data_IF_333249450889
#
_entry.id   IF_333249450889
#
_cell.length_a   1.000
_cell.length_b   1.000
_cell.length_c   1.000
_cell.angle_alpha   90.00
_cell.angle_beta   90.00
_cell.angle_gamma   90.00
#
_symmetry.space_group_name_H-M   'P 1'
#
loop_
_entity.id
_entity.type
_entity.pdbx_description
1 polymer ?
#
# COMPACT_ATOMS: atom_id res chain seq x y z
N UNK A 1 9.82 91.33 11.22
CA UNK A 1 10.72 90.33 12.28
C UNK A 1 9.77 88.70 11.54
N UNK A 2 10.47 88.35 10.98
CA UNK A 2 9.92 87.16 9.51
C UNK A 2 9.73 85.82 10.59
N UNK A 3 9.18 84.79 10.99
CA UNK A 3 9.21 83.48 11.32
C UNK A 3 8.73 82.85 10.18
N UNK A 4 10.32 82.09 9.70
CA UNK A 4 10.11 80.42 8.90
C UNK A 4 9.26 79.31 9.48
N UNK A 5 8.79 79.07 8.94
CA UNK A 5 7.70 77.77 9.24
C UNK A 5 8.65 76.84 8.20
N UNK A 6 9.29 75.84 9.00
CA UNK A 6 9.89 75.07 7.65
C UNK A 6 8.80 73.35 8.14
N UNK A 7 8.48 73.01 7.17
CA UNK A 7 8.03 71.81 6.91
C UNK A 7 8.81 70.73 6.98
N UNK A 8 8.57 70.05 7.48
CA UNK A 8 9.17 68.49 7.56
C UNK A 8 8.14 67.37 6.75
N UNK A 9 8.82 67.13 5.57
CA UNK A 9 7.85 66.19 4.55
C UNK A 9 8.73 64.77 5.02
N UNK A 10 7.97 64.05 6.04
CA UNK A 10 7.93 62.49 6.43
C UNK A 10 7.67 62.06 4.96
N UNK A 11 9.05 61.64 3.97
CA UNK A 11 9.01 60.55 3.31
C UNK A 11 8.92 58.99 3.69
N UNK A 12 7.82 58.13 3.55
CA UNK A 12 7.24 57.22 4.31
C UNK A 12 8.48 56.01 3.10
N UNK A 13 9.11 55.50 3.31
CA UNK A 13 9.65 54.47 2.38
C UNK A 13 8.95 53.53 2.18
N UNK A 14 7.97 53.15 1.58
CA UNK A 14 7.43 51.69 1.74
C UNK A 14 8.73 50.73 1.04
N UNK A 15 8.65 50.02 1.55
CA UNK A 15 9.56 48.98 1.39
C UNK A 15 8.49 47.58 0.50
N UNK A 16 8.38 47.47 -0.83
CA UNK A 16 7.85 46.66 -1.43
C UNK A 16 7.70 45.04 -1.08
N UNK A 17 6.82 44.93 -0.05
CA UNK A 17 6.54 43.21 0.30
C UNK A 17 7.39 42.55 -1.15
N UNK A 18 8.54 41.92 -0.63
CA UNK A 18 8.61 40.83 -2.20
C UNK A 18 7.57 39.99 -1.79
N UNK A 19 6.76 39.64 -2.62
CA UNK A 19 5.86 38.56 -2.88
C UNK A 19 7.07 37.23 -2.97
N UNK A 20 6.95 36.67 -1.70
CA UNK A 20 7.86 35.58 -1.74
C UNK A 20 7.49 34.50 -2.78
N UNK A 21 8.11 34.51 -4.18
CA UNK A 21 7.87 33.52 -5.13
C UNK A 21 7.55 32.24 -4.41
N UNK A 22 6.63 31.82 -5.20
CA UNK A 22 6.48 30.28 -4.36
C UNK A 22 7.97 29.48 -4.66
N UNK A 23 8.49 29.48 -3.92
CA UNK A 23 9.95 28.40 -3.67
C UNK A 23 9.49 27.19 -4.69
N UNK A 24 10.90 26.88 -5.81
CA UNK A 24 10.62 26.36 -6.51
C UNK A 24 11.35 25.11 -6.30
N UNK A 25 9.59 24.44 -5.72
CA UNK A 25 9.29 23.44 -4.92
C UNK A 25 9.99 21.48 -5.85
N UNK A 26 10.35 21.09 -5.15
CA UNK A 26 11.33 20.86 -5.06
C UNK A 26 12.28 20.08 -5.95
N UNK A 27 13.65 20.20 -5.64
CA UNK A 27 14.19 19.73 -7.28
C UNK A 27 14.52 18.59 -7.43
N UNK A 28 14.69 17.73 -5.86
CA UNK A 28 14.09 16.15 -6.17
C UNK A 28 13.31 15.72 -4.77
N UNK A 29 12.40 14.64 -5.35
CA UNK A 29 11.78 13.84 -4.42
C UNK A 29 12.38 12.69 -4.28
N UNK A 30 11.95 12.08 -2.74
CA UNK A 30 12.17 10.67 -2.51
C UNK A 30 10.84 10.27 -2.38
N UNK A 31 10.63 8.98 -2.81
CA UNK A 31 9.25 8.24 -2.26
C UNK A 31 9.80 6.96 -1.65
N UNK A 32 9.65 6.77 -0.51
CA UNK A 32 10.20 5.89 0.00
C UNK A 32 9.20 4.70 -0.15
N UNK A 33 9.61 3.44 -0.38
CA UNK A 33 8.61 2.20 -0.51
C UNK A 33 8.92 0.87 0.05
N UNK A 34 8.50 0.38 1.03
CA UNK A 34 8.72 -0.46 2.17
C UNK A 34 8.70 -1.39 2.06
N UNK A 35 8.62 -2.07 0.56
CA UNK A 35 9.33 -3.55 -0.06
C UNK A 35 10.00 -3.70 -0.50
N UNK A 36 10.64 -4.42 -1.18
CA UNK A 36 11.58 -5.13 -2.02
C UNK A 36 11.16 -4.29 -3.92
N UNK A 37 11.85 -4.20 -4.50
CA UNK A 37 11.30 -3.89 -5.63
C UNK A 37 11.22 -5.06 -6.54
N UNK A 38 9.92 -4.56 -7.34
CA UNK A 38 9.27 -5.71 -8.35
C UNK A 38 7.96 -6.06 -7.74
N UNK A 39 7.68 -5.56 -6.10
CA UNK A 39 6.21 -5.96 -5.73
C UNK A 39 5.26 -4.92 -6.03
N UNK A 40 4.07 -4.96 -5.41
CA UNK A 40 2.65 -4.56 -5.84
C UNK A 40 3.11 -2.87 -5.49
N UNK A 41 3.50 -2.55 -3.97
CA UNK A 41 4.23 -1.31 -3.91
C UNK A 41 4.58 -0.41 -4.23
N UNK A 42 6.22 -1.27 -4.98
CA UNK A 42 6.99 -0.83 -5.50
C UNK A 42 6.90 -0.22 -6.98
N UNK A 43 5.98 -1.23 -7.71
CA UNK A 43 5.00 -1.13 -9.38
C UNK A 43 4.22 0.19 -8.68
N UNK A 44 3.32 0.24 -7.89
CA UNK A 44 2.45 1.45 -7.76
C UNK A 44 3.11 3.22 -7.61
N UNK A 45 3.82 2.87 -6.66
CA UNK A 45 5.19 3.72 -6.19
C UNK A 45 5.97 4.32 -7.52
N UNK A 46 6.60 3.29 -8.57
CA UNK A 46 7.03 3.73 -10.03
C UNK A 46 6.02 4.86 -11.14
N UNK A 47 5.24 3.67 -10.86
CA UNK A 47 3.99 4.14 -12.15
C UNK A 47 3.61 5.78 -11.84
N UNK A 48 3.48 5.99 -10.21
CA UNK A 48 2.87 7.19 -9.83
C UNK A 48 3.96 8.29 -9.52
N UNK A 49 5.21 7.35 -9.34
CA UNK A 49 6.47 8.28 -9.60
C UNK A 49 6.85 9.04 -10.26
N UNK A 50 6.48 8.33 -11.24
CA UNK A 50 6.97 8.47 -12.94
C UNK A 50 5.99 9.68 -14.02
N UNK A 51 4.36 9.28 -13.21
CA UNK A 51 3.73 10.41 -13.66
C UNK A 51 3.64 11.97 -12.69
N UNK A 52 4.12 11.98 -11.73
CA UNK A 52 4.81 13.29 -10.37
C UNK A 52 5.37 13.73 -11.29
N UNK A 53 6.79 12.61 -11.58
CA UNK A 53 7.70 13.26 -12.66
C UNK A 53 7.71 14.22 -13.61
N UNK A 54 6.93 13.75 -14.35
CA UNK A 54 6.15 14.34 -15.70
C UNK A 54 5.29 15.91 -15.78
N UNK A 55 4.76 15.27 -14.23
CA UNK A 55 3.89 16.32 -14.21
C UNK A 55 4.40 18.28 -13.63
N UNK A 56 5.55 17.41 -12.72
CA UNK A 56 6.39 18.64 -11.95
C UNK A 56 7.71 18.95 -12.68
N UNK A 57 7.50 18.28 -13.83
CA UNK A 57 9.11 18.55 -14.39
C UNK A 57 10.63 18.08 -13.40
N UNK A 58 10.23 17.97 -12.82
CA UNK A 58 11.25 17.27 -11.59
C UNK A 58 11.39 15.62 -11.45
N UNK A 59 12.54 15.38 -11.07
CA UNK A 59 12.70 13.68 -10.81
C UNK A 59 12.00 13.06 -9.55
N UNK A 60 11.67 12.43 -9.24
CA UNK A 60 10.81 11.52 -8.25
C UNK A 60 11.69 10.17 -7.98
N UNK A 61 12.50 9.89 -7.14
CA UNK A 61 13.75 8.57 -6.65
C UNK A 61 12.74 7.71 -6.33
N UNK A 62 12.72 6.46 -6.48
CA UNK A 62 12.05 5.70 -5.55
C UNK A 62 13.16 4.69 -4.89
N UNK A 63 13.25 4.55 -3.81
CA UNK A 63 13.71 4.16 -2.46
C UNK A 63 13.20 2.84 -2.08
N UNK A 64 13.82 1.73 -2.28
CA UNK A 64 12.98 0.68 -1.57
C UNK A 64 13.91 0.17 -0.34
N UNK A 65 13.04 0.94 1.37
CA UNK A 65 13.79 0.54 2.38
C UNK A 65 12.57 -0.39 2.84
N UNK A 66 13.22 -2.28 2.73
CA UNK A 66 12.51 -3.19 3.42
C UNK A 66 13.13 -3.04 4.89
N UNK A 67 12.13 -3.85 5.51
CA UNK A 67 12.28 -4.02 7.39
C UNK A 67 11.29 -4.38 8.48
N UNK A 68 10.75 -4.83 8.86
CA UNK A 68 9.45 -5.04 10.16
C UNK A 68 8.17 -5.07 9.52
N UNK A 69 8.05 -5.69 7.73
CA UNK A 69 6.44 -5.68 7.61
C UNK A 69 6.36 -3.90 6.87
N UNK A 70 7.49 -3.42 6.65
CA UNK A 70 7.41 -1.24 6.36
C UNK A 70 7.82 -0.72 7.69
N UNK A 71 8.10 -1.23 9.23
CA UNK A 71 8.06 -0.45 10.23
C UNK A 71 9.42 0.10 9.99
N UNK A 72 10.23 -0.16 9.20
CA UNK A 72 11.96 0.74 8.80
C UNK A 72 11.61 2.05 8.48
N UNK A 73 10.73 1.58 7.23
CA UNK A 73 10.50 3.12 5.94
C UNK A 73 9.70 3.86 6.96
N UNK A 74 8.35 3.51 7.49
CA UNK A 74 7.31 4.22 7.83
C UNK A 74 7.95 5.13 9.07
N UNK A 75 8.87 4.61 9.97
CA UNK A 75 9.15 5.22 10.98
C UNK A 75 10.10 6.72 10.48
N UNK A 76 11.38 6.21 9.68
CA UNK A 76 11.96 6.76 8.88
C UNK A 76 11.19 8.29 8.18
N UNK A 77 10.20 8.31 7.98
CA UNK A 77 9.14 8.64 7.13
C UNK A 77 8.28 10.15 8.54
N UNK A 78 8.08 9.04 9.32
CA UNK A 78 7.33 9.80 10.31
C UNK A 78 8.41 10.89 11.07
N UNK A 79 9.55 10.83 11.01
CA UNK A 79 10.60 11.47 11.60
C UNK A 79 11.44 12.42 10.36
N UNK A 80 10.68 12.51 9.11
CA UNK A 80 11.80 13.23 8.27
C UNK A 80 10.88 15.23 8.08
N UNK A 81 12.10 15.56 7.88
CA UNK A 81 10.91 17.55 8.26
C UNK A 81 10.25 16.88 6.81
N UNK A 82 8.89 18.26 7.29
CA UNK A 82 7.44 18.48 7.06
C UNK A 82 7.65 19.22 5.60
N UNK A 83 9.09 18.83 4.49
CA UNK A 83 9.44 20.05 4.02
C UNK A 83 8.78 19.37 2.35
N UNK A 84 8.09 18.56 2.11
CA UNK A 84 7.61 17.67 1.14
C UNK A 84 9.02 16.93 0.03
N UNK A 85 9.83 16.93 0.64
CA UNK A 85 10.84 15.97 0.32
C UNK A 85 11.07 14.49 0.20
N UNK A 86 10.47 14.25 1.13
CA UNK A 86 10.35 12.43 1.56
C UNK A 86 8.93 12.16 1.96
N UNK A 87 8.55 11.05 0.80
CA UNK A 87 7.04 10.50 0.95
C UNK A 87 7.60 9.11 1.21
N UNK A 88 6.28 8.89 1.29
CA UNK A 88 6.14 7.28 1.99
C UNK A 88 5.30 6.48 0.52
N UNK A 89 5.32 5.65 0.03
CA UNK A 89 4.33 4.35 -0.14
C UNK A 89 3.71 3.89 1.03
N UNK A 90 2.98 4.31 1.48
CA UNK A 90 1.83 3.95 2.61
C UNK A 90 0.71 2.76 2.16
N UNK A 91 -0.20 2.48 2.65
CA UNK A 91 -1.36 1.59 3.02
C UNK A 91 -1.72 0.73 3.93
N UNK A 92 -2.51 -0.33 3.68
CA UNK A 92 -2.68 -0.86 4.67
C UNK A 92 -1.60 -1.32 5.31
N UNK A 93 -0.21 -1.88 5.04
CA UNK A 93 0.17 -3.02 6.12
C UNK A 93 0.93 -1.53 7.03
N UNK A 94 1.22 -0.42 6.57
CA UNK A 94 1.73 0.57 7.52
C UNK A 94 0.31 0.83 8.31
N UNK A 95 -0.50 1.52 7.82
CA UNK A 95 -1.46 2.16 8.19
C UNK A 95 -2.34 1.75 9.40
N UNK A 96 -2.91 0.41 9.02
CA UNK A 96 -3.35 -0.92 9.67
C UNK A 96 -2.76 -1.65 10.19
N UNK A 97 -2.24 -2.52 9.49
CA UNK A 97 -1.33 -4.16 10.03
C UNK A 97 -0.74 -3.85 11.17
N UNK A 98 0.40 -2.97 10.86
CA UNK A 98 1.46 -3.09 11.65
C UNK A 98 0.85 -2.37 12.99
N UNK A 99 0.26 -1.40 12.90
CA UNK A 99 -0.22 -0.90 14.18
C UNK A 99 -1.29 -1.98 15.28
N UNK A 100 -2.09 -2.39 14.28
CA UNK A 100 -2.58 -3.41 15.01
C UNK A 100 -2.02 -5.13 15.76
N UNK A 101 -0.92 -4.90 14.63
CA UNK A 101 -0.62 -6.40 15.19
C UNK A 101 0.85 -6.03 16.39
N UNK A 102 1.31 -4.94 16.58
CA UNK A 102 2.45 -4.40 17.28
C UNK A 102 2.10 -3.48 18.28
N UNK A 103 2.20 -3.87 19.50
CA UNK A 103 1.83 -2.69 20.54
C UNK A 103 3.02 -1.69 20.62
N UNK A 104 3.91 -2.24 19.97
CA UNK A 104 5.50 -0.70 20.02
C UNK A 104 5.79 -0.26 18.78
N UNK A 105 4.78 0.29 17.54
CA UNK A 105 5.73 0.90 16.60
C UNK A 105 5.47 2.14 16.92
N UNK A 106 6.60 2.34 16.49
CA UNK A 106 7.54 3.77 16.43
C UNK A 106 6.62 4.99 15.87
N UNK A 107 5.47 4.80 15.65
CA UNK A 107 4.48 5.90 14.80
C UNK A 107 3.16 5.31 15.35
N UNK A 108 2.75 6.60 14.99
CA UNK A 108 0.74 6.73 15.01
C UNK A 108 0.48 6.84 13.98
N UNK A 109 -0.65 6.02 12.77
CA UNK A 109 -0.81 6.29 11.72
C UNK A 109 -1.41 7.50 11.11
N UNK A 110 -2.34 7.85 12.17
CA UNK A 110 -3.12 9.26 12.08
C UNK A 110 -2.45 10.55 12.09
N UNK A 111 -1.60 10.46 13.53
CA UNK A 111 -1.09 11.96 13.67
C UNK A 111 0.52 12.16 13.36
N UNK A 112 1.40 11.03 12.89
CA UNK A 112 2.64 11.08 12.33
C UNK A 112 2.64 10.93 11.09
N UNK A 113 1.66 11.33 10.77
CA UNK A 113 1.22 11.80 8.97
C UNK A 113 0.47 12.20 8.56
N UNK A 114 0.88 12.85 7.03
CA UNK A 114 0.15 13.73 6.36
C UNK A 114 -0.48 12.72 5.17
N UNK A 115 -1.95 12.33 5.03
CA UNK A 115 -1.80 11.87 3.77
C UNK A 115 -2.45 12.47 2.58
N UNK A 116 -1.69 12.07 1.71
CA UNK A 116 -2.11 13.07 0.31
C UNK A 116 -2.50 12.37 -0.50
N UNK A 117 -2.80 11.05 -0.98
CA UNK A 117 -3.33 10.55 -2.31
C UNK A 117 -3.37 9.08 -1.93
N UNK A 118 -4.86 8.68 -2.79
CA UNK A 118 -4.96 7.32 -2.86
C UNK A 118 -4.36 6.66 -4.40
N UNK A 119 -3.60 5.70 -4.31
CA UNK A 119 -3.33 4.76 -5.46
C UNK A 119 -4.65 4.02 -6.08
N UNK A 120 -5.35 3.25 -5.01
CA UNK A 120 -5.96 1.48 -5.01
C UNK A 120 -5.52 0.94 -4.15
N UNK A 121 -6.25 -0.32 -4.56
CA UNK A 121 -6.48 -1.73 -3.89
C UNK A 121 -6.11 -2.87 -4.89
N UNK A 122 -5.20 -3.70 -4.92
CA UNK A 122 -5.62 -4.82 -5.54
C UNK A 122 -5.97 -5.80 -4.53
N UNK A 123 -6.59 -7.26 -5.26
CA UNK A 123 -6.99 -8.68 -4.43
C UNK A 123 -5.97 -9.15 -4.09
N UNK A 124 -5.88 -9.75 -3.07
CA UNK A 124 -4.92 -10.82 -3.48
C UNK A 124 -5.62 -11.91 -3.60
N UNK A 125 -5.06 -12.98 -3.78
CA UNK A 125 -5.37 -14.29 -4.76
C UNK A 125 -4.50 -15.51 -4.03
N UNK A 126 -5.44 -16.87 -3.79
CA UNK A 126 -4.38 -17.14 -2.86
C UNK A 126 -3.95 -18.70 -4.41
N UNK A 127 -3.02 -18.94 -4.52
CA UNK A 127 -2.48 -19.62 -5.64
C UNK A 127 -1.78 -21.10 -5.36
N UNK A 128 -1.76 -21.60 -5.78
CA UNK A 128 -0.97 -22.95 -6.20
C UNK A 128 0.05 -23.16 -6.96
N UNK A 129 1.38 -23.65 -6.73
CA UNK A 129 2.19 -24.11 -7.95
C UNK A 129 1.79 -25.88 -8.49
N UNK A 130 1.54 -25.83 -9.89
CA UNK A 130 0.92 -27.02 -10.44
C UNK A 130 1.52 -28.18 -9.71
N UNK A 131 2.61 -28.50 -9.09
CA UNK A 131 3.64 -30.20 -8.19
C UNK A 131 2.49 -30.12 -7.25
N UNK A 132 2.01 -29.04 -6.45
CA UNK A 132 0.98 -29.38 -5.54
C UNK A 132 -0.61 -30.77 -5.90
N UNK A 133 -0.67 -30.43 -6.84
CA UNK A 133 -1.84 -30.99 -7.69
C UNK A 133 -2.94 -30.88 -6.88
N UNK A 134 -2.96 -29.68 -6.04
CA UNK A 134 -4.63 -28.63 -5.75
C UNK A 134 -4.86 -28.46 -7.03
N UNK A 135 -6.16 -28.41 -7.04
CA UNK A 135 -7.05 -27.35 -8.43
C UNK A 135 -8.25 -26.35 -7.78
N UNK A 136 -8.16 -26.78 -6.31
CA UNK A 136 -9.81 -25.92 -5.57
C UNK A 136 -8.95 -25.26 -3.92
N UNK A 137 -10.01 -24.85 -3.74
CA UNK A 137 -9.74 -24.21 -2.40
C UNK A 137 -10.18 -25.45 -1.20
N UNK A 138 -11.08 -26.12 -1.70
CA UNK A 138 -11.64 -27.03 -0.98
C UNK A 138 -10.60 -28.02 -0.95
N UNK A 139 -9.60 -28.46 -1.66
CA UNK A 139 -8.73 -29.56 -1.92
C UNK A 139 -7.66 -28.89 -1.17
N UNK A 140 -7.03 -27.84 -1.28
CA UNK A 140 -6.11 -27.44 -0.41
C UNK A 140 -6.30 -27.63 0.90
N UNK A 141 -7.71 -27.06 1.37
CA UNK A 141 -8.53 -27.44 2.65
C UNK A 141 -8.47 -28.53 3.19
N UNK A 142 -8.48 -30.08 2.56
CA UNK A 142 -8.31 -31.02 2.73
C UNK A 142 -7.13 -31.28 2.92
N UNK A 143 -6.09 -31.35 1.90
CA UNK A 143 -5.18 -32.00 1.91
C UNK A 143 -4.35 -31.37 3.49
N UNK A 144 -4.41 -30.09 4.06
CA UNK A 144 -4.06 -29.32 4.57
C UNK A 144 -4.79 -29.82 6.29
N UNK A 145 -5.92 -30.72 6.02
CA UNK A 145 -6.26 -31.21 7.61
C UNK A 145 -6.39 -32.43 7.16
N UNK A 146 -5.15 -33.43 6.43
CA UNK A 146 -4.87 -34.82 6.04
C UNK A 146 -3.48 -34.68 6.37
N UNK A 147 -3.00 -33.80 6.10
CA UNK A 147 -1.35 -33.38 6.64
C UNK A 147 -1.08 -32.20 7.17
N UNK A 148 -1.61 -32.38 8.74
CA UNK A 148 -1.06 -30.91 9.84
C UNK A 148 0.43 -30.98 9.01
N UNK A 149 0.85 -29.29 9.54
CA UNK A 149 2.36 -28.83 9.26
C UNK A 149 2.77 -29.31 8.23
N UNK A 150 2.38 -29.68 7.34
CA UNK A 150 3.19 -30.19 5.94
C UNK A 150 3.03 -29.44 4.82
N UNK A 151 2.37 -27.79 5.24
CA UNK A 151 2.25 -27.02 4.04
C UNK A 151 2.64 -25.86 4.46
N UNK A 152 3.83 -25.59 3.48
CA UNK A 152 4.53 -23.94 3.30
C UNK A 152 3.63 -23.68 2.68
N UNK A 153 3.57 -21.97 3.38
CA UNK A 153 3.05 -20.73 1.93
C UNK A 153 4.05 -19.53 2.12
N UNK A 154 4.14 -19.14 1.09
CA UNK A 154 4.32 -17.40 0.92
C UNK A 154 3.35 -16.30 0.88
N UNK A 155 3.93 -15.15 1.57
CA UNK A 155 3.23 -13.78 1.57
C UNK A 155 4.31 -12.49 1.64
N UNK A 156 4.27 -11.90 0.69
CA UNK A 156 5.02 -10.35 0.92
C UNK A 156 6.02 -9.93 2.46
N UNK A 157 5.49 -10.87 3.14
CA UNK A 157 6.10 -10.90 4.41
C UNK A 157 4.95 -10.84 5.90
N UNK A 158 5.79 -11.39 6.91
CA UNK A 158 4.76 -10.84 7.80
C UNK A 158 4.46 -9.07 8.31
N UNK A 159 3.36 -9.20 8.85
CA UNK A 159 2.19 -8.31 8.57
C UNK A 159 1.35 -7.47 7.53
N UNK A 160 1.99 -8.55 6.20
CA UNK A 160 1.29 -8.02 5.08
C UNK A 160 -0.21 -8.68 4.76
N UNK A 161 -0.95 -7.81 4.00
CA UNK A 161 -2.39 -7.94 4.03
C UNK A 161 -2.27 -9.96 3.40
N UNK A 162 -1.65 -10.17 2.77
CA UNK A 162 -1.37 -11.59 2.45
C UNK A 162 -1.21 -12.17 3.46
N UNK A 163 -0.24 -12.29 4.52
CA UNK A 163 -0.18 -12.91 5.58
C UNK A 163 -1.36 -13.22 6.42
N UNK A 164 -1.89 -12.20 6.81
CA UNK A 164 -2.76 -11.75 7.44
C UNK A 164 -4.52 -12.85 7.00
N UNK A 165 -4.63 -12.61 5.85
CA UNK A 165 -5.71 -13.09 5.21
C UNK A 165 -5.51 -15.30 5.09
N UNK A 166 -4.29 -15.51 4.73
CA UNK A 166 -3.67 -16.96 4.94
C UNK A 166 -3.55 -17.39 6.39
N UNK A 167 -3.87 -16.75 6.86
CA UNK A 167 -3.36 -16.84 8.62
C UNK A 167 -5.32 -17.03 9.18
N UNK A 168 -6.12 -16.34 8.85
CA UNK A 168 -7.49 -15.99 8.68
C UNK A 168 -8.08 -17.58 8.58
N UNK A 169 -7.87 -17.28 7.15
CA UNK A 169 -8.31 -19.05 6.90
C UNK A 169 -7.92 -20.05 7.04
N UNK A 170 -6.37 -20.10 7.41
CA UNK A 170 -5.89 -21.20 8.29
C UNK A 170 -6.70 -21.55 9.81
N UNK A 171 -7.08 -20.29 10.29
CA UNK A 171 -8.00 -20.04 11.75
C UNK A 171 -9.18 -20.81 12.03
N UNK A 172 -10.32 -20.51 10.35
CA UNK A 172 -11.29 -20.40 10.49
C UNK A 172 -11.90 -21.73 9.96
N UNK A 173 -10.47 -22.51 9.22
CA UNK A 173 -11.02 -23.89 8.46
C UNK A 173 -10.08 -25.11 9.22
N UNK A 174 -9.49 -24.47 11.39
CA UNK A 174 -9.26 -25.00 11.71
C UNK A 174 -8.17 -26.18 11.10
N UNK A 175 -7.45 -25.51 9.99
CA UNK A 175 -5.72 -25.81 9.45
C UNK A 175 -4.77 -25.43 10.04
N UNK A 176 -3.37 -26.17 9.96
CA UNK A 176 -2.10 -25.64 10.45
C UNK A 176 -1.31 -25.29 9.04
N UNK A 177 -0.79 -24.01 8.90
CA UNK A 177 0.03 -23.46 7.78
C UNK A 177 1.23 -23.44 7.87
N UNK A 178 2.50 -23.23 7.29
CA UNK A 178 3.43 -22.84 7.88
C UNK A 178 3.84 -21.70 6.81
N UNK A 179 3.87 -20.06 7.51
CA UNK A 179 4.42 -19.04 6.58
C UNK A 179 5.90 -19.18 6.64
N UNK A 180 6.55 -19.07 5.54
CA UNK A 180 7.38 -18.60 4.86
C UNK A 180 7.54 -16.95 4.23
N UNK A 181 8.17 -16.02 5.19
CA UNK A 181 8.31 -15.20 5.16
C UNK A 181 9.27 -14.16 4.17
N UNK A 182 8.93 -13.66 3.59
CA UNK A 182 9.49 -12.74 2.24
C UNK A 182 9.70 -11.00 2.89
N UNK A 183 10.60 -10.13 2.02
CA UNK A 183 10.87 -9.13 2.07
C UNK A 183 9.90 -8.22 0.67
N UNK A 184 9.33 -9.03 0.37
CA UNK A 184 7.94 -8.61 -0.48
C UNK A 184 7.37 -9.65 -1.25
N UNK A 185 6.58 -9.47 -2.36
CA UNK A 185 5.79 -10.30 -3.30
C UNK A 185 6.83 -10.67 -4.49
N UNK A 186 7.81 -10.21 -4.94
CA UNK A 186 8.93 -10.57 -5.82
C UNK A 186 9.39 -12.21 -5.62
N UNK A 187 10.27 -11.58 -4.44
CA UNK A 187 10.98 -12.65 -3.64
C UNK A 187 10.01 -13.98 -3.43
N UNK A 188 8.81 -13.84 -2.90
CA UNK A 188 7.74 -14.99 -2.35
C UNK A 188 7.46 -15.45 -4.00
N UNK A 189 7.27 -14.94 -4.70
CA UNK A 189 6.72 -15.48 -6.08
C UNK A 189 8.22 -15.79 -7.08
N UNK A 190 9.05 -15.65 -6.87
CA UNK A 190 10.21 -16.42 -7.43
C UNK A 190 10.78 -17.83 -6.82
N UNK A 191 10.50 -18.09 -5.26
CA UNK A 191 10.36 -19.42 -4.73
C UNK A 191 9.40 -20.29 -5.17
N UNK A 192 8.05 -19.87 -5.24
CA UNK A 192 6.54 -20.37 -5.50
C UNK A 192 6.94 -20.72 -7.59
N UNK A 193 7.20 -19.96 -7.78
CA UNK A 193 7.53 -20.22 -9.37
C UNK A 193 8.43 -21.44 -9.50
N UNK A 194 9.46 -21.51 -8.73
CA UNK A 194 10.37 -22.64 -8.66
C UNK A 194 9.96 -24.18 -8.04
N UNK A 195 8.59 -23.89 -6.78
CA UNK A 195 8.43 -24.44 -6.66
C UNK A 195 8.64 -25.60 -5.28
N UNK A 196 9.66 -24.12 -4.70
CA UNK A 196 10.40 -24.55 -3.46
C UNK A 196 9.33 -24.31 -2.25
N UNK A 197 8.73 -23.54 -2.19
CA UNK A 197 6.93 -23.70 -1.25
C UNK A 197 6.20 -23.52 -2.61
N UNK A 198 4.91 -24.66 -1.85
CA UNK A 198 3.83 -24.77 -3.42
C UNK A 198 2.51 -24.06 -3.08
N UNK A 199 2.93 -23.35 -2.09
CA UNK A 199 1.37 -22.24 -1.84
C UNK A 199 1.42 -21.04 -1.89
N UNK A 200 1.08 -19.82 -2.50
CA UNK A 200 1.26 -18.48 -2.26
C UNK A 200 -0.54 -17.52 -1.70
N UNK A 201 -0.37 -16.77 -1.09
CA UNK A 201 -1.18 -15.52 -0.90
C UNK A 201 -0.53 -14.16 -1.29
N UNK A 202 -0.75 -13.61 -2.27
CA UNK A 202 0.07 -12.91 -3.09
C UNK A 202 -1.03 -11.72 -3.90
N UNK A 203 -0.49 -10.47 -4.00
CA UNK A 203 -1.37 -9.74 -4.71
C UNK A 203 -1.47 -10.20 -6.51
N UNK A 204 -3.08 -9.54 -6.46
CA UNK A 204 -3.13 -10.06 -8.01
C UNK A 204 -2.31 -9.74 -8.87
N UNK A 205 -1.72 -8.32 -8.84
CA UNK A 205 -0.52 -7.65 -10.15
C UNK A 205 0.55 -8.36 -9.57
N UNK A 206 1.03 -9.09 -8.52
CA UNK A 206 2.54 -10.27 -8.68
C UNK A 206 1.92 -11.28 -9.22
N UNK A 207 0.85 -12.08 -9.83
CA UNK A 207 1.01 -13.30 -10.09
C UNK A 207 -0.12 -13.20 -11.60
N UNK A 208 -0.50 -12.31 -11.43
CA UNK A 208 -1.44 -12.19 -12.65
C UNK A 208 -0.41 -12.80 -13.99
N UNK A 209 0.31 -12.34 -14.62
CA UNK A 209 1.07 -12.87 -15.51
C UNK A 209 1.13 -14.57 -15.51
N UNK A 210 1.67 -14.94 -14.55
CA UNK A 210 2.21 -16.20 -14.05
C UNK A 210 0.80 -17.47 -14.03
N UNK A 211 -0.16 -16.12 -13.80
CA UNK A 211 -1.78 -17.38 -14.04
C UNK A 211 -2.60 -17.56 -15.35
N UNK A 212 -1.86 -16.90 -15.84
CA UNK A 212 -2.60 -16.16 -17.24
C UNK A 212 -1.56 -17.10 -18.31
N UNK A 213 -0.17 -17.69 -17.71
CA UNK A 213 0.35 -18.73 -18.52
C UNK A 213 0.47 -19.29 -17.65
N UNK A 214 -0.16 -20.18 -16.98
CA UNK A 214 -0.91 -21.57 -16.58
C UNK A 214 0.75 -21.97 -15.39
N UNK A 215 1.69 -21.03 -15.20
CA UNK A 215 2.61 -21.08 -14.09
C UNK A 215 1.94 -21.93 -12.34
N UNK A 216 1.14 -20.63 -12.17
CA UNK A 216 -0.01 -20.73 -10.90
C UNK A 216 -1.36 -21.02 -11.40
N UNK A 217 -1.80 -21.89 -10.07
CA UNK A 217 -3.04 -22.13 -10.55
C UNK A 217 -3.96 -21.13 -9.08
N UNK A 218 -4.98 -20.18 -9.56
CA UNK A 218 -5.63 -19.60 -8.26
C UNK A 218 -6.88 -20.50 -8.18
N UNK A 219 -6.91 -20.55 -6.51
CA UNK A 219 -8.11 -21.05 -5.52
C UNK A 219 -8.77 -20.68 -5.36
N UNK A 220 -8.45 -18.93 -4.67
CA UNK A 220 -9.59 -17.89 -4.34
C UNK A 220 -8.94 -16.59 -4.19
N UNK A 221 -9.88 -15.44 -4.85
CA UNK A 221 -9.54 -14.07 -4.74
C UNK A 221 -10.26 -13.32 -3.48
N UNK A 222 -9.90 -12.36 -3.01
CA UNK A 222 -10.15 -11.68 -1.69
C UNK A 222 -11.39 -10.11 -1.85
N UNK A 223 -11.60 -10.04 -3.19
CA UNK A 223 -12.37 -8.90 -4.01
C UNK A 223 -13.52 -9.51 -3.50
N UNK A 224 -14.23 -8.44 -3.15
CA UNK A 224 -16.18 -8.50 -3.33
C UNK A 224 -16.85 -9.27 -4.30
N UNK A 225 -16.35 -9.22 -5.53
CA UNK A 225 -16.68 -9.80 -6.97
C UNK A 225 -15.30 -10.45 -7.36
N UNK A 226 -15.68 -12.01 -8.03
CA UNK A 226 -14.48 -11.95 -8.95
C UNK A 226 -14.01 -11.51 -10.02
N UNK A 227 -13.02 -11.37 -10.32
CA UNK A 227 -12.02 -10.47 -11.07
C UNK A 227 -12.40 -11.01 -12.65
N UNK A 228 -12.49 -10.29 -13.15
CA UNK A 228 -12.50 -10.33 -14.93
C UNK A 228 -11.89 -11.44 -15.34
N UNK A 229 -10.90 -11.02 -15.18
CA UNK A 229 -9.65 -12.36 -15.69
C UNK A 229 -9.69 -13.95 -15.20
N UNK A 230 -10.41 -13.72 -13.96
CA UNK A 230 -10.43 -15.18 -12.95
C UNK A 230 -12.20 -15.28 -12.82
N UNK A 231 -12.77 -15.28 -13.91
CA UNK A 231 -14.44 -15.64 -13.81
C UNK A 231 -14.32 -17.13 -13.23
N UNK A 232 -13.90 -18.04 -13.38
CA UNK A 232 -14.40 -19.23 -13.10
C UNK A 232 -13.57 -19.65 -11.16
N UNK A 233 -12.66 -18.46 -11.10
CA UNK A 233 -12.15 -18.21 -9.15
C UNK A 233 -13.27 -17.79 -7.97
N UNK A 234 -13.90 -18.47 -7.45
CA UNK A 234 -14.78 -18.50 -6.49
C UNK A 234 -13.53 -17.38 -5.54
N UNK A 235 -14.49 -16.25 -5.17
CA UNK A 235 -14.06 -14.93 -3.98
C UNK A 235 -14.36 -15.70 -2.67
N UNK A 236 -13.83 -15.24 -1.49
CA UNK A 236 -13.90 -15.75 0.22
C UNK A 236 -15.27 -15.61 -0.16
N UNK A 237 -15.86 -14.31 0.04
CA UNK A 237 -16.97 -14.25 0.10
C UNK A 237 -18.34 -15.17 -0.58
N UNK A 238 -18.11 -16.32 -1.43
CA UNK A 238 -18.72 -17.09 -2.13
C UNK A 238 -18.47 -18.65 -1.57
N UNK A 239 -17.00 -18.55 -1.39
CA UNK A 239 -16.53 -19.84 -0.10
C UNK A 239 -17.04 -19.71 1.15
N UNK A 240 -18.15 -18.83 1.55
CA UNK A 240 -18.83 -18.68 2.65
C UNK A 240 -18.04 -18.01 3.79
N UNK A 241 -16.92 -17.31 3.64
CA UNK A 241 -16.55 -16.28 4.51
C UNK A 241 -17.27 -15.01 4.95
N UNK A 242 -18.84 -14.80 4.66
CA UNK A 242 -19.20 -13.54 4.50
C UNK A 242 -18.82 -12.34 3.77
N UNK A 243 -18.99 -11.09 4.41
CA UNK A 243 -18.70 -9.92 3.67
C UNK A 243 -16.89 -9.84 3.97
N UNK A 244 -16.35 -10.91 3.74
CA UNK A 244 -14.69 -11.32 3.80
C UNK A 244 -13.95 -10.37 2.62
N UNK A 245 -13.87 -9.45 2.64
CA UNK A 245 -13.21 -8.29 1.41
C UNK A 245 -11.91 -7.57 1.77
N UNK A 246 -11.15 -7.72 1.23
CA UNK A 246 -10.02 -7.88 1.82
C UNK A 246 -8.52 -7.61 0.57
N UNK A 247 -8.44 -6.01 0.66
CA UNK A 247 -7.49 -5.86 -0.39
C UNK A 247 -6.57 -5.19 0.06
N UNK A 248 -5.12 -5.18 -1.03
CA UNK A 248 -3.97 -4.80 -0.24
C UNK A 248 -3.76 -3.49 -1.11
N UNK A 249 -4.47 -2.41 -0.32
CA UNK A 249 -4.29 -0.81 -0.69
C UNK A 249 -3.19 -0.06 -0.83
N UNK A 250 -3.05 0.58 -1.23
CA UNK A 250 -1.40 1.55 -1.35
C UNK A 250 -2.28 3.16 -1.36
N UNK A 251 -1.29 3.88 -1.11
CA UNK A 251 -1.61 5.15 -0.86
C UNK A 251 -0.19 5.96 -0.70
N UNK A 252 -0.08 7.22 -1.00
CA UNK A 252 0.60 8.60 -0.60
C UNK A 252 0.98 9.25 0.68
N UNK A 253 2.02 8.88 1.33
CA UNK A 253 1.71 9.92 2.94
C UNK A 253 3.04 10.53 2.79
N UNK A 254 3.41 11.86 3.10
CA UNK A 254 4.44 12.52 4.17
C UNK A 254 4.48 12.14 6.23
N UNK A 255 5.81 13.19 5.77
CA UNK A 255 5.64 13.29 7.22
C UNK A 255 4.51 14.32 7.70
N UNK A 256 3.97 13.81 9.46
CA UNK A 256 3.05 15.10 9.68
C UNK A 256 3.07 16.26 9.68
N UNK A 257 2.25 17.46 8.74
CA UNK A 257 2.72 18.94 8.80
C UNK A 257 3.01 19.52 7.97
N UNK A 258 3.14 18.30 6.26
CA UNK A 258 3.22 19.35 5.09
C UNK A 258 2.38 20.21 5.02
N UNK A 259 2.88 21.21 4.20
CA UNK A 259 2.12 22.49 3.48
C UNK A 259 1.40 22.01 3.21
N UNK A 260 0.00 22.66 3.05
CA UNK A 260 -1.27 22.45 2.36
C UNK A 260 -1.05 22.49 1.04
N UNK A 261 -0.83 23.62 0.70
CA UNK A 261 -0.07 23.74 -1.11
C UNK A 261 0.57 22.81 -1.87
N UNK A 262 1.31 22.45 -0.90
CA UNK A 262 2.38 21.02 -1.24
C UNK A 262 1.10 19.57 -1.43
N UNK A 263 0.13 19.37 -0.43
CA UNK A 263 -0.13 18.39 -0.30
C UNK A 263 -1.49 17.99 -1.29
N UNK A 264 -2.17 19.55 -1.86
CA UNK A 264 -2.84 19.58 -3.04
C UNK A 264 -2.23 19.08 -3.99
N UNK A 265 -1.57 19.80 -4.76
CA UNK A 265 -0.71 19.71 -6.12
C UNK A 265 -0.11 18.20 -6.33
N UNK A 266 0.00 17.89 -5.02
CA UNK A 266 0.76 16.23 -4.96
C UNK A 266 -0.77 15.61 -5.59
N UNK A 267 -1.57 15.63 -4.85
CA UNK A 267 -3.12 14.97 -4.81
C UNK A 267 -3.68 15.38 -5.94
N UNK A 268 -3.78 16.56 -6.17
CA UNK A 268 -4.35 16.71 -7.92
C UNK A 268 -3.56 15.84 -9.03
N UNK A 269 -1.93 15.97 -8.46
CA UNK A 269 -1.04 15.49 -9.90
C UNK A 269 -1.18 13.97 -9.77
N UNK A 270 -1.78 13.06 -8.50
CA UNK A 270 -1.43 11.77 -8.53
C UNK A 270 -3.46 11.74 -9.39
N UNK A 271 -4.20 12.25 -9.22
CA UNK A 271 -5.40 12.31 -9.34
C UNK A 271 -5.73 12.51 -10.98
N UNK A 272 -4.97 13.36 -11.74
CA UNK A 272 -4.79 13.60 -13.25
C UNK A 272 -4.14 12.11 -13.38
N UNK A 273 -3.23 11.58 -12.90
CA UNK A 273 -2.52 10.68 -13.41
C UNK A 273 -3.46 9.35 -13.75
N UNK A 274 -3.99 8.94 -12.75
CA UNK A 274 -5.17 7.95 -13.30
C UNK A 274 -5.96 8.25 -14.70
N UNK A 275 -6.22 9.37 -15.41
CA UNK A 275 -6.57 9.72 -16.48
C UNK A 275 -5.91 9.58 -17.92
N UNK A 276 -3.94 8.91 -17.55
CA UNK A 276 -3.01 8.73 -18.38
C UNK A 276 -3.65 7.59 -19.06
N UNK A 277 -3.51 7.31 -20.26
CA UNK A 277 -3.84 6.07 -20.96
C UNK A 277 -2.88 4.90 -20.43
N UNK A 278 -1.50 5.35 -19.85
CA UNK A 278 -0.65 4.16 -19.16
C UNK A 278 -1.08 3.73 -18.15
N UNK A 279 -1.60 4.69 -17.08
CA UNK A 279 -1.95 4.48 -15.89
C UNK A 279 -3.54 4.07 -15.96
N UNK A 280 -4.26 3.94 -16.84
CA UNK A 280 -5.18 3.23 -17.01
C UNK A 280 -4.84 2.04 -17.27
N UNK A 281 -4.43 1.68 -18.15
CA UNK A 281 -4.16 0.23 -18.69
C UNK A 281 -3.29 -0.41 -17.27
N UNK A 282 -2.72 0.33 -16.36
CA UNK A 282 -2.17 -0.65 -15.45
C UNK A 282 -2.86 -1.20 -14.43
N UNK A 283 -4.46 -0.42 -13.92
CA UNK A 283 -5.25 0.23 -13.22
C UNK A 283 -5.83 -1.44 -13.81
N UNK A 284 -6.35 -1.00 -15.00
CA UNK A 284 -6.51 -2.30 -15.78
C UNK A 284 -6.18 -3.82 -15.01
N UNK A 285 -5.05 -4.03 -15.72
CA UNK A 285 -4.28 -5.00 -15.94
C UNK A 285 -3.81 -5.81 -14.65
N UNK A 286 -3.66 -4.88 -13.40
CA UNK A 286 -3.68 -5.13 -11.95
C UNK A 286 -4.54 -5.37 -11.19
N UNK A 287 -5.95 -5.66 -12.06
CA UNK A 287 -7.20 -5.34 -11.41
C UNK A 287 -7.33 -3.90 -9.70
N UNK A 288 -6.66 -3.22 -10.08
CA UNK A 288 -6.55 -2.07 -9.39
C UNK A 288 -7.90 -1.47 -9.19
N UNK A 289 -7.93 -1.63 -7.86
CA UNK A 289 -9.64 -0.94 -7.21
C UNK A 289 -9.73 0.90 -6.63
N UNK A 290 -10.06 1.74 -7.93
CA UNK A 290 -9.33 3.18 -7.48
C UNK A 290 -10.31 4.05 -7.76
N UNK A 291 -9.63 5.02 -7.26
CA UNK A 291 -11.28 6.57 -7.59
C UNK A 291 -10.29 7.74 -7.19
N UNK A 292 -10.67 8.51 -8.13
CA UNK A 292 -10.21 9.99 -7.88
C UNK A 292 -10.77 10.42 -6.21
N UNK A 293 -9.57 10.99 -5.21
CA UNK A 293 -10.30 11.11 -3.87
C UNK A 293 -9.30 12.31 -3.53
N UNK A 294 -9.47 13.28 -3.00
CA UNK A 294 -8.81 14.59 -1.77
C UNK A 294 -8.38 13.94 -1.02
N UNK A 295 -7.20 14.72 -0.45
CA UNK A 295 -6.43 14.14 0.83
C UNK A 295 -7.21 14.32 2.25
N UNK A 296 -8.30 14.84 1.95
CA UNK A 296 -9.04 14.78 3.19
C UNK A 296 -9.72 13.94 3.35
N UNK A 297 -10.40 13.02 1.81
CA UNK A 297 -11.20 11.84 1.52
C UNK A 297 -10.26 10.39 1.87
N UNK A 298 -8.83 10.97 1.39
CA UNK A 298 -7.86 9.99 1.54
C UNK A 298 -7.63 9.42 3.52
N UNK A 299 -7.36 10.47 4.28
CA UNK A 299 -7.68 10.63 5.05
C UNK A 299 -8.24 10.09 6.27
N UNK A 300 -9.47 10.00 5.82
CA UNK A 300 -11.31 9.20 6.02
C UNK A 300 -10.91 8.03 5.57
N UNK A 301 -10.72 8.03 4.67
CA UNK A 301 -10.54 6.86 3.96
C UNK A 301 -10.04 5.98 5.04
N UNK A 302 -8.20 6.46 5.41
CA UNK A 302 -7.38 5.32 6.37
C UNK A 302 -8.11 5.72 7.61
N UNK A 303 -8.87 6.01 8.42
CA UNK A 303 -9.46 6.02 9.41
C UNK A 303 -10.37 5.18 9.54
N UNK A 304 -10.78 4.71 8.07
CA UNK A 304 -12.40 3.73 8.35
C UNK A 304 -11.50 2.07 8.36
N UNK A 305 -10.52 2.11 7.48
CA UNK A 305 -10.04 1.57 7.28
C UNK A 305 -8.92 0.52 8.74
N UNK A 306 -8.87 1.50 9.45
CA UNK A 306 -8.13 1.22 10.77
C UNK A 306 -9.32 0.75 11.81
N UNK A 307 -10.26 1.36 11.83
CA UNK A 307 -11.40 1.18 12.62
C UNK A 307 -11.96 -0.14 12.24
N UNK A 308 -12.12 -0.51 11.36
CA UNK A 308 -12.58 -1.86 10.38
C UNK A 308 -11.91 -3.29 10.55
N UNK A 309 -10.49 -2.81 10.81
CA UNK A 309 -9.49 -4.19 10.46
C UNK A 309 -9.00 -4.33 11.95
N UNK A 310 -8.58 -3.31 12.66
CA UNK A 310 -7.95 -3.65 14.12
C UNK A 310 -8.39 -4.26 15.08
N UNK A 311 -10.17 -4.46 15.20
CA UNK A 311 -10.75 -5.22 15.63
C UNK A 311 -10.47 -6.77 15.68
N UNK A 312 -10.68 -7.05 14.14
CA UNK A 312 -10.46 -8.50 13.96
C UNK A 312 -9.15 -8.90 14.29
N UNK A 313 -8.07 -7.85 13.55
CA UNK A 313 -6.32 -8.42 14.01
C UNK A 313 -6.50 -8.78 15.32
N UNK A 314 -6.91 -7.96 15.78
CA UNK A 314 -6.45 -8.11 17.80
C UNK A 314 -7.39 -9.26 18.30
N UNK A 315 -8.61 -9.45 17.82
CA UNK A 315 -9.08 -11.13 17.81
C UNK A 315 -8.69 -12.01 17.33
N UNK A 316 -8.32 -12.09 16.20
CA UNK A 316 -7.49 -13.15 15.63
C UNK A 316 -5.95 -13.59 16.81
N UNK A 317 -5.42 -12.83 16.90
CA UNK A 317 -4.01 -12.24 17.85
C UNK A 317 -4.68 -13.14 19.17
N UNK A 318 -5.72 -12.48 19.57
CA UNK A 318 -5.74 -13.10 20.88
C UNK A 318 -6.22 -14.81 20.91
N UNK A 319 -6.46 -15.28 19.92
CA UNK A 319 -6.96 -16.80 19.83
C UNK A 319 -5.78 -17.79 19.48
N UNK A 320 -4.38 -16.80 18.87
CA UNK A 320 -3.25 -17.50 18.55
C UNK A 320 -2.19 -17.62 19.86
N UNK A 321 -2.60 -17.08 20.85
CA UNK A 321 -2.03 -16.44 22.55
C UNK A 321 -3.09 -16.93 23.58
N UNK A 322 -2.41 -18.60 23.97
CA UNK A 322 -2.86 -19.38 24.86
C UNK A 322 -3.07 -18.55 26.21
#
# INVERSE_FOLDING_TARGET
>A
MQGLLALCFAGGLALPLAAAGAADWPVKLRVIVPFAAGGAADAQGRLYGDALSAAFGKQFIIENRTGGGGLIAAEAVARAAPDGYTLLVSGIPIQVLAPAMNRNVGYDPMRDFTHIAYFGGTPNVLVTHPSLGVKSYRELVALARAQPDSIDYVSAGVGTMGNWVAEYLAAAESIRLTHVAYKGGAAALLDLLAGHVKVGMLSWSSVAEHIRAGALIPLAVTSAERVSYLADIPTLRELGYGDFVATTWFSLSGPAGLPADIVERINHAVVAAMERPQVKRQIEQDAIETRPMTAAEVTQFSQREIDRWTPLIKKMIAIKEP
#
